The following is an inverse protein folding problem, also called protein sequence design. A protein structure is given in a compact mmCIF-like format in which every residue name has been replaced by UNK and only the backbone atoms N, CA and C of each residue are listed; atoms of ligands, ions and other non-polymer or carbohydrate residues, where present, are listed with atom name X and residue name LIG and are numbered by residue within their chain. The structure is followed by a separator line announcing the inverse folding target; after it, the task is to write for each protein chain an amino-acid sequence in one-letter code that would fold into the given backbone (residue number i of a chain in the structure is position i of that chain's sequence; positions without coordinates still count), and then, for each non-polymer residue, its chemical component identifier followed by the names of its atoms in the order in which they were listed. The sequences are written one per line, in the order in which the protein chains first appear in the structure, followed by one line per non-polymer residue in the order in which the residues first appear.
data_IF_699063225493
#
_entry.id   IF_699063225493
#
_cell.length_a   1.000
_cell.length_b   1.000
_cell.length_c   1.000
_cell.angle_alpha   90.00
_cell.angle_beta   90.00
_cell.angle_gamma   90.00
#
_symmetry.space_group_name_H-M   'P 1'
#
loop_
_entity.id
_entity.type
_entity.pdbx_description
1 polymer ?
#
# COMPACT_ATOMS: atom_id res chain seq x y z
N UNK A 1 -37.34 -19.71 8.97
CA UNK A 1 -36.95 -18.75 10.09
C UNK A 1 -35.84 -17.62 9.90
N UNK A 2 -36.24 -16.25 10.42
CA UNK A 2 -35.34 -15.48 9.89
C UNK A 2 -33.98 -15.63 10.50
N UNK A 3 -32.73 -15.72 10.27
CA UNK A 3 -31.52 -15.75 11.12
C UNK A 3 -30.88 -14.28 11.54
N UNK A 4 -31.78 -13.69 12.12
CA UNK A 4 -31.50 -12.73 13.03
C UNK A 4 -29.90 -12.52 14.13
N UNK A 5 -29.11 -11.62 13.56
CA UNK A 5 -27.86 -11.16 14.33
C UNK A 5 -28.09 -11.49 15.75
N UNK A 6 -28.67 -11.70 16.34
CA UNK A 6 -29.09 -12.14 17.65
C UNK A 6 -28.79 -13.35 18.34
N UNK A 7 -29.79 -13.93 16.77
CA UNK A 7 -29.35 -15.93 17.24
C UNK A 7 -28.66 -16.53 16.51
N UNK A 8 -27.71 -15.48 15.66
CA UNK A 8 -26.18 -16.31 15.16
C UNK A 8 -25.56 -16.40 16.32
N UNK A 9 -25.22 -14.98 17.31
CA UNK A 9 -24.21 -14.65 18.59
C UNK A 9 -24.76 -15.97 19.44
N UNK A 10 -25.96 -15.89 19.73
CA UNK A 10 -26.45 -17.06 21.32
C UNK A 10 -25.97 -18.56 20.64
N UNK A 11 -26.18 -18.93 19.11
CA UNK A 11 -25.83 -20.37 18.52
C UNK A 11 -24.06 -20.18 18.58
N UNK A 12 -23.62 -19.26 18.38
CA UNK A 12 -21.77 -19.36 18.11
C UNK A 12 -21.30 -19.63 19.46
N UNK A 13 -22.27 -18.81 20.96
CA UNK A 13 -21.09 -18.94 22.03
C UNK A 13 -21.09 -20.48 22.88
N UNK A 14 -22.17 -21.19 21.85
CA UNK A 14 -22.46 -22.43 22.86
C UNK A 14 -21.49 -23.31 22.58
N UNK A 15 -20.62 -23.33 21.25
CA UNK A 15 -19.94 -24.32 20.57
C UNK A 15 -18.80 -24.56 21.45
N UNK A 16 -18.18 -23.25 21.79
CA UNK A 16 -16.77 -23.01 21.87
C UNK A 16 -16.65 -23.75 23.65
N UNK A 17 -17.05 -24.51 24.10
CA UNK A 17 -16.53 -24.89 25.23
C UNK A 17 -16.59 -26.32 25.62
N UNK A 18 -16.09 -26.99 24.55
CA UNK A 18 -16.12 -28.78 25.06
C UNK A 18 -14.53 -29.07 24.05
N UNK A 19 -13.69 -27.62 23.30
CA UNK A 19 -12.40 -28.13 22.43
C UNK A 19 -11.11 -28.03 23.54
N UNK A 20 -11.24 -28.77 24.24
CA UNK A 20 -10.12 -29.06 24.83
C UNK A 20 -8.33 -29.12 24.06
N UNK A 21 -7.32 -28.68 24.61
CA UNK A 21 -6.07 -28.55 24.78
C UNK A 21 -5.12 -29.28 23.66
N UNK A 22 -5.16 -28.79 22.36
CA UNK A 22 -4.02 -28.90 21.52
C UNK A 22 -2.59 -27.92 22.00
N UNK A 23 -1.61 -28.17 22.01
CA UNK A 23 -0.19 -27.07 22.63
C UNK A 23 -0.40 -26.53 21.26
N UNK A 24 -0.81 -25.54 21.04
CA UNK A 24 -0.80 -23.95 20.35
C UNK A 24 0.94 -23.71 20.53
N UNK A 25 2.21 -24.29 20.48
CA UNK A 25 3.26 -24.60 20.62
C UNK A 25 4.25 -23.79 19.26
N UNK A 26 3.66 -23.95 18.33
CA UNK A 26 4.21 -23.93 17.06
C UNK A 26 3.81 -22.47 16.13
N UNK A 27 3.20 -21.76 16.52
CA UNK A 27 2.83 -20.22 15.72
C UNK A 27 3.38 -19.22 16.73
N UNK A 28 4.88 -19.22 17.17
CA UNK A 28 5.53 -17.81 18.32
C UNK A 28 6.57 -17.77 17.66
N UNK A 29 6.95 -17.51 16.64
CA UNK A 29 8.54 -17.37 15.85
C UNK A 29 7.89 -16.57 14.85
N UNK A 30 6.76 -15.80 14.70
CA UNK A 30 6.99 -14.76 13.72
C UNK A 30 7.93 -14.13 14.59
N UNK A 31 9.01 -13.74 13.96
CA UNK A 31 9.44 -12.55 14.15
C UNK A 31 9.41 -11.08 14.84
N UNK A 32 9.51 -11.15 15.80
CA UNK A 32 8.77 -9.49 16.15
C UNK A 32 8.76 -8.66 15.61
N UNK A 33 7.94 -8.17 14.62
CA UNK A 33 7.50 -6.99 13.49
C UNK A 33 8.52 -6.10 14.40
N UNK A 34 9.35 -5.41 14.05
CA UNK A 34 10.60 -4.61 14.00
C UNK A 34 10.12 -3.90 15.23
N UNK A 35 10.51 -4.25 16.33
CA UNK A 35 9.72 -3.59 17.83
C UNK A 35 9.98 -2.21 17.93
N UNK A 36 9.27 -1.44 17.93
CA UNK A 36 9.09 0.14 17.63
C UNK A 36 9.70 0.50 18.68
N UNK A 37 11.02 0.72 18.23
CA UNK A 37 12.31 1.62 19.47
C UNK A 37 11.28 2.91 18.63
N UNK A 38 10.58 4.18 20.04
CA UNK A 38 10.35 5.05 19.87
C UNK A 38 11.78 5.41 19.30
N UNK A 39 12.23 6.10 17.85
CA UNK A 39 12.73 7.21 17.08
C UNK A 39 13.06 7.82 17.75
N UNK A 40 14.03 7.85 18.22
CA UNK A 40 15.12 8.70 19.21
C UNK A 40 14.25 9.98 19.75
N UNK A 41 14.72 10.37 20.96
CA UNK A 41 14.27 11.71 21.72
C UNK A 41 14.45 12.85 20.73
N UNK A 42 13.67 14.23 20.79
CA UNK A 42 13.10 15.41 20.07
C UNK A 42 14.42 15.71 18.86
N UNK A 43 15.39 15.25 19.12
CA UNK A 43 16.86 15.58 18.07
C UNK A 43 16.98 14.98 16.70
N UNK A 44 15.70 13.87 17.01
CA UNK A 44 15.87 13.28 15.99
C UNK A 44 15.17 13.20 15.06
N UNK A 45 13.48 13.60 15.35
CA UNK A 45 12.24 14.47 14.24
C UNK A 45 13.05 15.38 13.98
N UNK A 46 13.68 16.21 14.80
CA UNK A 46 14.47 17.75 14.08
C UNK A 46 15.68 17.30 13.10
N UNK A 47 16.43 16.51 13.27
CA UNK A 47 17.04 16.22 11.64
C UNK A 47 16.22 16.01 10.74
N UNK A 48 14.59 14.72 11.00
CA UNK A 48 14.47 14.46 9.96
C UNK A 48 13.63 15.76 9.13
N UNK A 49 13.19 16.85 10.02
CA UNK A 49 12.57 17.60 9.68
C UNK A 49 13.10 18.78 8.59
N UNK A 50 14.42 18.90 9.19
CA UNK A 50 15.68 19.47 8.47
C UNK A 50 15.84 19.13 6.95
N UNK A 51 15.67 17.81 7.01
CA UNK A 51 16.05 16.93 5.52
C UNK A 51 14.87 17.32 4.47
N UNK A 52 13.50 17.95 4.66
CA UNK A 52 12.46 18.02 4.41
C UNK A 52 12.43 19.68 3.83
N UNK A 53 12.51 20.23 2.49
CA UNK A 53 12.71 21.75 1.85
C UNK A 53 11.21 21.82 1.79
N UNK A 54 10.39 22.05 3.41
CA UNK A 54 9.54 23.25 3.53
C UNK A 54 9.55 24.29 3.98
N UNK A 55 9.14 25.19 3.03
CA UNK A 55 9.06 26.40 3.55
C UNK A 55 8.38 26.71 4.85
N UNK A 56 9.34 27.38 5.84
CA UNK A 56 9.20 27.42 7.35
C UNK A 56 8.35 29.26 7.40
N UNK A 57 7.96 29.16 6.29
CA UNK A 57 6.56 30.28 6.87
C UNK A 57 5.15 30.12 6.69
N UNK A 58 4.81 28.64 6.84
CA UNK A 58 4.09 27.76 7.31
C UNK A 58 3.74 26.81 7.86
N UNK A 59 2.70 26.30 8.56
CA UNK A 59 2.30 25.16 9.44
C UNK A 59 2.16 23.91 8.06
N UNK A 60 2.89 22.90 7.96
CA UNK A 60 2.00 21.77 7.10
C UNK A 60 1.13 20.71 7.75
N UNK A 61 -0.23 21.18 7.72
CA UNK A 61 -0.66 20.29 8.26
C UNK A 61 -1.75 19.29 7.35
N UNK A 62 -1.54 19.29 5.94
CA UNK A 62 -2.26 18.78 4.35
C UNK A 62 -0.77 17.88 4.20
N UNK A 63 -0.02 17.01 4.93
CA UNK A 63 0.84 15.81 4.63
C UNK A 63 0.62 14.65 4.04
N UNK A 64 -1.06 14.51 4.33
CA UNK A 64 -1.36 13.32 3.00
C UNK A 64 -1.84 13.39 1.79
N UNK A 65 -1.50 15.07 1.17
CA UNK A 65 -2.52 14.90 0.01
C UNK A 65 -1.46 14.82 -1.56
N UNK A 66 0.30 15.46 -1.04
CA UNK A 66 1.29 14.97 -1.65
C UNK A 66 2.25 15.36 -0.47
N UNK A 67 3.46 14.31 -0.90
CA UNK A 67 4.71 14.59 -0.14
C UNK A 67 5.57 15.25 -0.66
N UNK A 68 6.27 16.05 0.37
CA UNK A 68 7.27 17.26 -0.56
C UNK A 68 8.99 16.16 -0.33
N UNK A 69 9.61 15.80 -1.47
CA UNK A 69 10.62 15.32 -1.55
C UNK A 69 11.77 15.23 -0.41
N UNK A 70 12.19 14.71 0.22
CA UNK A 70 13.07 14.73 1.13
C UNK A 70 14.63 14.97 0.14
N UNK A 71 15.49 15.83 0.79
CA UNK A 71 16.70 15.86 0.39
C UNK A 71 17.75 14.65 -0.34
N UNK A 72 17.78 13.93 -0.03
CA UNK A 72 18.09 12.68 -0.58
C UNK A 72 17.31 11.80 -1.95
N UNK A 73 15.96 11.77 -1.74
CA UNK A 73 15.20 12.04 -2.75
C UNK A 73 15.62 12.83 -4.09
N UNK A 74 15.36 14.37 -3.65
CA UNK A 74 15.25 15.03 -4.97
C UNK A 74 16.15 15.66 -5.28
N UNK A 75 17.75 14.59 -4.66
CA UNK A 75 19.09 14.34 -5.32
C UNK A 75 19.50 13.12 -6.14
N UNK A 76 18.89 12.39 -5.92
CA UNK A 76 18.45 10.82 -6.74
C UNK A 76 17.54 11.68 -8.31
N UNK A 77 16.69 12.05 -8.30
CA UNK A 77 16.00 12.66 -9.26
C UNK A 77 16.31 13.57 -9.83
N UNK A 78 16.98 14.52 -9.19
CA UNK A 78 18.07 15.46 -10.18
C UNK A 78 19.54 14.53 -10.82
N UNK A 79 19.72 13.75 -10.38
CA UNK A 79 20.86 12.92 -11.22
C UNK A 79 19.75 11.88 -12.08
N UNK A 80 19.11 11.23 -12.26
CA UNK A 80 17.99 10.16 -13.33
C UNK A 80 17.89 11.28 -14.22
N UNK A 81 17.09 12.65 -13.95
CA UNK A 81 16.32 13.51 -14.74
C UNK A 81 17.97 14.15 -16.02
N UNK A 82 19.39 14.23 -14.97
CA UNK A 82 20.19 14.71 -15.75
C UNK A 82 20.69 13.93 -16.46
N UNK A 83 20.90 12.62 -16.10
CA UNK A 83 21.21 11.63 -16.89
C UNK A 83 19.99 11.73 -18.40
N UNK A 84 18.67 11.35 -18.03
CA UNK A 84 17.58 11.89 -19.26
C UNK A 84 17.77 12.56 -20.27
N UNK A 85 18.24 13.92 -19.52
CA UNK A 85 18.49 15.12 -20.64
C UNK A 85 19.24 15.16 -21.38
N UNK A 86 20.69 14.03 -21.11
CA UNK A 86 21.98 14.24 -21.70
C UNK A 86 21.75 12.85 -23.00
N UNK A 87 21.21 11.80 -23.15
CA UNK A 87 21.16 10.93 -23.55
C UNK A 87 19.73 9.46 -23.07
N UNK A 88 18.55 10.29 -23.05
CA UNK A 88 17.40 9.61 -23.01
C UNK A 88 17.22 7.77 -23.05
N UNK A 89 17.51 7.77 -24.37
CA UNK A 89 17.73 6.23 -25.12
C UNK A 89 18.33 5.56 -24.26
N UNK A 90 20.12 5.57 -24.14
CA UNK A 90 21.22 5.25 -23.84
C UNK A 90 20.78 5.12 -22.23
N UNK A 91 20.35 6.06 -21.51
CA UNK A 91 20.45 6.16 -20.22
C UNK A 91 19.50 5.13 -19.61
N UNK A 92 17.82 4.93 -20.29
CA UNK A 92 17.00 4.20 -20.16
C UNK A 92 17.27 2.11 -20.68
N UNK A 93 18.03 2.32 -21.64
CA UNK A 93 19.02 0.41 -21.83
C UNK A 93 19.86 0.54 -20.56
N UNK A 94 20.87 1.33 -20.36
CA UNK A 94 21.67 0.89 -19.29
C UNK A 94 21.02 0.60 -17.80
N UNK A 95 19.78 1.51 -17.54
CA UNK A 95 19.73 1.50 -16.39
C UNK A 95 18.33 0.95 -15.91
N UNK A 96 17.12 1.26 -16.89
CA UNK A 96 15.68 1.07 -16.32
C UNK A 96 15.88 -0.50 -15.41
N UNK A 97 16.25 -1.47 -16.00
CA UNK A 97 15.98 -3.37 -15.59
C UNK A 97 16.77 -3.22 -14.19
N UNK A 98 17.38 -2.60 -13.87
CA UNK A 98 18.63 -2.49 -12.57
C UNK A 98 17.76 -1.79 -11.85
N UNK A 99 17.05 -0.49 -11.92
CA UNK A 99 16.74 0.71 -10.93
C UNK A 99 14.99 0.12 -10.78
N UNK A 100 14.51 -0.54 -11.98
CA UNK A 100 13.26 -1.15 -11.35
C UNK A 100 13.06 -2.47 -10.39
N UNK A 101 14.27 -2.97 -10.62
CA UNK A 101 14.36 -4.42 -9.93
C UNK A 101 14.65 -3.79 -8.61
N UNK A 102 15.86 -2.92 -8.10
CA UNK A 102 16.14 -2.46 -6.83
C UNK A 102 14.94 -1.57 -6.44
N UNK A 103 13.94 -1.01 -6.80
CA UNK A 103 12.60 0.04 -6.44
C UNK A 103 11.80 -1.36 -5.79
N UNK A 104 11.50 -2.64 -6.50
CA UNK A 104 10.71 -3.55 -6.50
C UNK A 104 11.41 -4.42 -5.51
N UNK A 105 12.64 -4.59 -4.67
CA UNK A 105 12.87 -5.16 -3.89
C UNK A 105 13.15 -4.32 -2.31
N UNK A 106 13.14 -2.97 -3.00
CA UNK A 106 13.27 -2.19 -1.78
C UNK A 106 12.09 -1.96 -0.85
N UNK A 107 10.96 -1.65 -1.87
CA UNK A 107 9.42 -2.30 -1.41
C UNK A 107 8.83 -3.44 -0.86
N UNK A 108 9.34 -4.48 -1.26
CA UNK A 108 9.06 -5.82 -1.13
C UNK A 108 9.91 -6.23 0.03
N UNK A 109 10.86 -5.68 0.92
CA UNK A 109 11.74 -5.63 1.97
C UNK A 109 11.35 -4.61 3.18
N UNK A 110 10.02 -3.61 2.24
CA UNK A 110 9.51 -2.87 3.44
C UNK A 110 8.38 -3.27 3.88
N UNK A 111 7.79 -4.25 2.98
CA UNK A 111 6.57 -4.53 3.24
C UNK A 111 6.40 -6.00 3.77
N UNK A 112 7.77 -6.67 3.90
CA UNK A 112 7.54 -7.62 4.03
C UNK A 112 7.23 -9.24 3.06
N UNK A 113 7.01 -8.71 1.75
CA UNK A 113 6.71 -9.51 0.80
C UNK A 113 7.67 -9.90 -0.35
N UNK A 114 7.21 -10.85 -1.30
CA UNK A 114 8.38 -11.14 -2.41
C UNK A 114 8.48 -9.84 -3.37
N UNK A 115 9.66 -9.51 -3.75
CA UNK A 115 9.59 -8.16 -5.21
C UNK A 115 8.38 -9.00 -6.53
N UNK A 116 8.12 -10.24 -6.58
CA UNK A 116 7.54 -10.69 -7.71
C UNK A 116 6.35 -10.44 -7.05
N UNK A 117 5.84 -10.16 -6.15
CA UNK A 117 4.17 -9.80 -5.79
C UNK A 117 3.97 -8.02 -5.71
N UNK A 118 5.22 -7.06 -6.36
CA UNK A 118 5.19 -6.09 -6.16
C UNK A 118 5.30 -5.39 -7.84
N UNK A 119 4.34 -4.65 -8.16
CA UNK A 119 4.34 -4.15 -9.48
C UNK A 119 4.07 -2.19 -9.03
N UNK A 120 5.08 -1.66 -10.14
CA UNK A 120 5.32 -0.34 -9.84
C UNK A 120 4.07 0.38 -10.45
N UNK A 121 3.53 0.86 -10.03
CA UNK A 121 2.61 2.25 -10.69
C UNK A 121 2.39 3.40 -10.52
N UNK A 122 2.05 4.09 -11.27
CA UNK A 122 2.37 6.20 -11.06
C UNK A 122 1.42 6.63 -9.87
N UNK A 123 0.34 5.75 -9.73
CA UNK A 123 -0.29 6.70 -8.28
C UNK A 123 -1.23 5.24 -7.76
N UNK A 124 -2.05 5.30 -6.81
CA UNK A 124 -2.97 4.64 -6.09
C UNK A 124 -4.11 4.74 -6.98
N UNK A 125 -4.66 6.19 -7.84
CA UNK A 125 -5.65 5.67 -8.59
C UNK A 125 -5.42 4.47 -9.85
N UNK A 126 -4.25 4.75 -10.33
CA UNK A 126 -4.04 3.52 -11.27
C UNK A 126 -4.17 2.49 -10.87
N UNK A 127 -3.57 1.89 -10.13
CA UNK A 127 -3.30 0.81 -9.38
C UNK A 127 -4.60 0.16 -9.15
N UNK A 128 -5.87 0.91 -8.09
CA UNK A 128 -7.42 0.61 -8.28
C UNK A 128 -7.69 0.13 -9.65
N UNK A 129 -7.44 1.32 -10.54
CA UNK A 129 -7.86 0.74 -11.57
C UNK A 129 -7.43 -0.41 -12.45
N UNK A 130 -6.44 -0.72 -12.31
CA UNK A 130 -5.95 -2.11 -12.90
C UNK A 130 -6.31 -3.13 -11.72
N UNK A 131 -6.45 -2.65 -10.89
CA UNK A 131 -7.15 -3.98 -10.08
C UNK A 131 -8.47 -4.41 -10.14
N UNK A 132 -8.97 -3.62 -9.83
CA UNK A 132 -10.29 -3.67 -10.60
C UNK A 132 -10.90 -3.15 -11.46
N UNK A 133 -10.57 -2.94 -12.36
CA UNK A 133 -10.40 -3.64 -14.00
C UNK A 133 -10.35 -5.20 -14.56
N UNK A 134 -9.12 -5.71 -14.19
CA UNK A 134 -7.92 -6.65 -14.24
C UNK A 134 -8.85 -8.15 -13.22
N UNK A 135 -9.71 -8.05 -12.42
CA UNK A 135 -9.66 -9.64 -11.77
C UNK A 135 -11.01 -9.23 -12.46
N UNK A 136 -10.88 -10.92 -12.85
CA UNK A 136 -12.45 -11.85 -13.35
C UNK A 136 -13.15 -11.87 -12.48
N UNK A 137 -14.30 -11.78 -12.73
CA UNK A 137 -15.93 -11.35 -11.74
C UNK A 137 -16.83 -12.08 -12.77
N UNK A 138 -17.71 -13.55 -12.58
CA UNK A 138 -18.44 -14.11 -13.25
C UNK A 138 -19.31 -13.02 -13.04
N UNK A 139 -20.35 -14.00 -13.49
CA UNK A 139 -21.87 -13.12 -13.60
C UNK A 139 -22.62 -13.26 -12.13
N UNK A 140 -22.19 -14.25 -11.64
CA UNK A 140 -22.70 -14.96 -9.92
C UNK A 140 -22.19 -14.60 -8.97
N UNK A 141 -21.06 -13.40 -9.42
CA UNK A 141 -20.11 -12.65 -8.13
C UNK A 141 -20.82 -11.13 -8.21
N UNK A 142 -20.05 -10.38 -7.21
CA UNK A 142 -20.63 -8.98 -7.06
C UNK A 142 -18.80 -8.55 -6.25
N UNK A 143 -18.77 -7.21 -6.52
CA UNK A 143 -17.73 -6.50 -5.83
C UNK A 143 -18.24 -5.95 -4.62
N UNK A 144 -18.37 -6.20 -3.24
CA UNK A 144 -18.53 -5.66 -2.16
C UNK A 144 -17.38 -4.40 -1.99
N UNK A 145 -17.70 -2.79 -2.05
CA UNK A 145 -17.14 -2.01 -1.02
C UNK A 145 -17.59 -1.09 -0.24
N UNK A 146 -16.77 -0.47 0.72
CA UNK A 146 -17.14 0.52 2.22
C UNK A 146 -17.37 1.93 0.95
N UNK A 147 -19.01 2.33 1.89
CA UNK A 147 -19.42 3.61 1.94
C UNK A 147 -18.28 4.82 1.87
N UNK A 148 -16.68 4.21 3.16
CA UNK A 148 -15.74 5.38 2.57
C UNK A 148 -14.87 4.68 2.11
N UNK A 149 -14.79 4.03 0.98
CA UNK A 149 -13.90 4.07 -0.13
C UNK A 149 -13.68 5.41 -0.83
N UNK A 150 -12.32 5.78 -1.04
CA UNK A 150 -11.91 6.93 -2.09
C UNK A 150 -12.80 7.14 -3.30
N UNK A 151 -12.90 7.90 -4.30
CA UNK A 151 -13.38 8.34 -5.29
C UNK A 151 -12.72 7.64 -6.49
N UNK A 152 -11.62 7.17 -6.33
CA UNK A 152 -11.26 6.30 -7.41
C UNK A 152 -11.30 5.25 -7.22
N UNK A 153 -11.91 4.66 -6.16
CA UNK A 153 -12.50 3.46 -5.74
C UNK A 153 -13.86 3.79 -6.77
N UNK A 154 -15.05 4.06 -6.42
CA UNK A 154 -16.01 4.06 -6.61
C UNK A 154 -15.81 4.11 -8.34
N UNK A 155 -15.62 5.65 -8.88
CA UNK A 155 -14.96 5.55 -9.98
C UNK A 155 -14.65 4.89 -11.01
N UNK A 156 -13.66 3.97 -10.30
CA UNK A 156 -13.41 2.50 -10.96
C UNK A 156 -14.39 1.53 -10.94
N UNK A 157 -15.25 0.85 -10.25
CA UNK A 157 -16.14 0.16 -10.21
C UNK A 157 -17.58 0.72 -11.12
N UNK A 158 -17.73 2.04 -11.24
CA UNK A 158 -18.74 2.51 -11.41
C UNK A 158 -18.32 2.42 -13.04
N UNK A 159 -17.10 2.42 -13.33
CA UNK A 159 -16.53 2.51 -15.12
C UNK A 159 -16.95 0.51 -15.35
N UNK A 160 -16.29 0.09 -14.39
CA UNK A 160 -16.67 -1.37 -14.86
C UNK A 160 -17.97 -1.87 -14.78
N UNK A 161 -18.49 -1.47 -13.92
CA UNK A 161 -20.12 -1.65 -14.30
C UNK A 161 -21.08 -1.34 -15.27
N UNK A 162 -20.77 -0.48 -15.80
CA UNK A 162 -21.20 0.28 -17.62
C UNK A 162 -20.38 -0.75 -18.39
N UNK A 163 -19.09 -0.80 -18.30
CA UNK A 163 -18.75 -1.93 -18.98
C UNK A 163 -18.54 -3.58 -19.37
N UNK A 164 -19.41 -4.13 -18.36
CA UNK A 164 -19.42 -5.71 -18.45
C UNK A 164 -20.52 -5.93 -17.42
N UNK A 165 -21.18 -5.19 -17.11
CA UNK A 165 -22.72 -5.21 -15.77
C UNK A 165 -22.58 -6.23 -14.71
N UNK A 166 -20.53 -5.89 -14.34
CA UNK A 166 -20.33 -6.49 -12.39
C UNK A 166 -20.96 -5.72 -12.05
N UNK A 167 -21.69 -6.09 -10.76
CA UNK A 167 -22.39 -5.88 -9.53
C UNK A 167 -21.32 -5.21 -8.41
#
# INVERSE_FOLDING_TARGET
MSLTRRNFLLSAGAIASVGAMSPLAACSQAAAPHAWRAAGGGDEWARVRDRIPFSRDYVHLAGLLLASHPLPIGEAIARHRSGLDDNPTLYLAQHRRELELASRQAAADYMGVSAADVALTDSTTMGIGLVYNGISVRPDQEILVSRQDYHSTRDALRYRAARSGTR
#
